data_IF_808654841808
#
_entry.id   IF_808654841808
#
_cell.length_a   1.000
_cell.length_b   1.000
_cell.length_c   1.000
_cell.angle_alpha   90.00
_cell.angle_beta   90.00
_cell.angle_gamma   90.00
#
_symmetry.space_group_name_H-M   'P 1'
#
loop_
_entity.id
_entity.type
_entity.pdbx_description
1 polymer ?
#
# COMPACT_ATOMS: atom_id res chain seq x y z
N UNK A 1 -22.12 13.50 37.12
CA UNK A 1 -20.83 13.17 36.66
C UNK A 1 -20.98 11.99 36.45
N UNK A 2 -20.58 11.77 35.00
CA UNK A 2 -21.12 10.50 34.62
C UNK A 2 -19.76 10.23 34.17
N UNK A 3 -19.61 8.70 34.17
CA UNK A 3 -18.11 7.67 34.26
C UNK A 3 -17.59 7.85 32.67
N UNK A 4 -16.30 7.54 32.96
CA UNK A 4 -15.80 7.84 31.15
C UNK A 4 -16.33 6.14 30.67
N UNK A 5 -16.74 5.85 29.60
CA UNK A 5 -16.52 4.17 28.94
C UNK A 5 -15.41 3.70 29.25
N UNK A 6 -15.12 2.17 29.57
CA UNK A 6 -14.74 1.59 29.67
C UNK A 6 -13.61 1.18 28.41
N UNK A 7 -12.54 1.27 28.19
CA UNK A 7 -12.01 0.62 26.65
C UNK A 7 -12.10 -0.66 26.50
N UNK A 8 -13.44 -0.91 25.37
CA UNK A 8 -13.09 -2.19 25.47
C UNK A 8 -11.79 -2.64 24.95
N UNK A 9 -11.35 -3.88 25.29
CA UNK A 9 -10.13 -4.55 24.72
C UNK A 9 -10.11 -4.98 23.07
N UNK A 10 -9.23 -4.68 22.30
CA UNK A 10 -8.91 -4.71 20.88
C UNK A 10 -9.14 -6.23 20.72
N UNK A 11 -10.26 -6.44 19.83
CA UNK A 11 -10.95 -8.16 19.48
C UNK A 11 -9.19 -8.91 18.91
N UNK A 12 -9.08 -10.02 19.81
CA UNK A 12 -8.38 -10.63 20.25
C UNK A 12 -8.64 -11.69 18.49
N UNK A 13 -7.74 -11.36 17.33
CA UNK A 13 -7.69 -12.19 15.96
C UNK A 13 -7.47 -13.93 16.34
N UNK A 14 -7.67 -14.36 15.96
CA UNK A 14 -7.54 -16.16 16.36
C UNK A 14 -6.17 -16.21 16.42
N UNK A 15 -5.73 -17.34 17.25
CA UNK A 15 -4.50 -17.48 17.27
C UNK A 15 -4.35 -18.54 15.52
N UNK A 16 -4.70 -18.67 14.79
CA UNK A 16 -4.48 -19.36 13.69
C UNK A 16 -4.28 -18.69 12.50
N UNK A 17 -4.27 -17.19 12.63
CA UNK A 17 -4.09 -16.47 11.35
C UNK A 17 -1.95 -16.73 11.34
N UNK A 18 -1.87 -17.75 10.61
CA UNK A 18 -0.56 -18.31 10.10
C UNK A 18 0.27 -16.59 9.38
N UNK A 19 1.17 -15.88 9.91
CA UNK A 19 1.60 -14.81 9.35
C UNK A 19 2.13 -15.96 8.19
N UNK A 20 2.55 -15.38 7.21
CA UNK A 20 3.26 -16.38 6.24
C UNK A 20 4.59 -16.30 6.47
N UNK A 21 5.46 -17.60 7.35
CA UNK A 21 6.21 -18.13 7.43
C UNK A 21 6.30 -18.46 5.77
N UNK A 22 7.61 -17.97 4.99
CA UNK A 22 7.77 -18.46 4.24
C UNK A 22 7.18 -19.22 3.29
N UNK A 23 7.09 -18.91 2.34
CA UNK A 23 6.51 -19.36 0.72
C UNK A 23 8.18 -19.66 0.21
N UNK A 24 8.83 -20.62 0.37
CA UNK A 24 9.62 -21.02 -0.50
C UNK A 24 9.41 -21.66 -1.63
N UNK A 25 9.40 -20.72 -2.81
CA UNK A 25 8.79 -20.22 -4.26
C UNK A 25 9.26 -19.25 -4.71
N UNK A 26 10.53 -18.85 -6.11
CA UNK A 26 11.19 -18.11 -5.88
C UNK A 26 11.15 -17.00 -6.18
N UNK A 27 11.58 -15.85 -5.12
CA UNK A 27 12.04 -14.53 -5.80
C UNK A 27 12.40 -14.58 -7.02
N UNK A 28 12.97 -15.45 -7.82
CA UNK A 28 13.51 -15.20 -8.80
C UNK A 28 12.53 -14.16 -10.38
N UNK A 29 11.42 -14.88 -10.32
CA UNK A 29 10.53 -14.56 -11.15
C UNK A 29 10.04 -12.72 -11.43
N UNK A 30 10.11 -12.03 -10.14
CA UNK A 30 9.99 -10.83 -10.42
C UNK A 30 11.39 -10.16 -10.19
N UNK A 31 12.26 -10.23 -9.11
CA UNK A 31 13.61 -10.10 -9.37
C UNK A 31 14.52 -10.13 -9.94
N UNK A 32 14.06 -10.91 -11.12
CA UNK A 32 15.03 -11.21 -12.34
C UNK A 32 14.87 -10.20 -13.55
N UNK A 33 13.54 -9.34 -13.33
CA UNK A 33 12.91 -8.40 -14.38
C UNK A 33 13.64 -7.10 -14.19
N UNK A 34 14.53 -6.58 -13.12
CA UNK A 34 14.99 -5.37 -13.29
C UNK A 34 16.69 -5.33 -13.36
N UNK A 35 17.33 -4.59 -14.04
CA UNK A 35 18.33 -4.81 -14.55
C UNK A 35 19.55 -3.42 -13.77
N UNK A 36 20.90 -3.50 -13.73
CA UNK A 36 21.88 -2.94 -13.58
C UNK A 36 21.32 -1.12 -14.06
N UNK A 37 20.74 -1.04 -15.25
CA UNK A 37 20.07 0.20 -15.70
C UNK A 37 19.30 0.68 -15.06
N UNK A 38 18.01 -0.59 -14.95
CA UNK A 38 16.76 0.15 -13.45
C UNK A 38 17.60 0.56 -12.33
N UNK A 39 18.28 0.28 -11.94
CA UNK A 39 19.24 0.59 -10.56
C UNK A 39 19.91 1.74 -10.32
N UNK A 40 20.31 2.12 -11.88
CA UNK A 40 21.46 3.44 -12.12
C UNK A 40 20.50 3.90 -12.58
N UNK A 41 18.94 4.22 -12.97
CA UNK A 41 17.71 5.21 -12.97
C UNK A 41 17.47 5.34 -11.57
N UNK A 42 16.97 4.46 -11.09
CA UNK A 42 16.69 4.77 -9.61
C UNK A 42 17.57 5.64 -8.84
N UNK A 43 18.85 5.40 -8.63
CA UNK A 43 19.69 6.34 -7.95
C UNK A 43 19.52 7.35 -8.32
N UNK A 44 20.02 7.93 -9.74
CA UNK A 44 19.97 8.99 -10.93
C UNK A 44 18.50 9.76 -9.82
N UNK A 45 17.34 9.20 -10.26
CA UNK A 45 15.78 9.45 -10.01
C UNK A 45 15.93 10.15 -8.23
N UNK A 46 16.33 9.32 -7.33
CA UNK A 46 16.73 9.72 -5.71
C UNK A 46 17.03 10.33 -5.54
N UNK A 47 18.65 11.20 -6.23
CA UNK A 47 19.66 11.73 -6.00
C UNK A 47 19.29 13.08 -6.54
N UNK A 48 18.34 13.38 -7.20
CA UNK A 48 17.09 14.15 -7.56
C UNK A 48 15.89 14.44 -6.93
N UNK A 49 15.28 14.10 -5.88
CA UNK A 49 14.07 14.13 -5.06
C UNK A 49 13.97 14.52 -4.42
N UNK A 50 14.25 15.97 -4.31
CA UNK A 50 14.17 16.61 -2.85
C UNK A 50 13.22 16.93 -2.54
N UNK A 51 12.31 16.23 -2.70
CA UNK A 51 10.35 16.19 -2.14
C UNK A 51 9.40 15.25 -2.14
N UNK A 52 8.98 14.79 -1.55
CA UNK A 52 8.36 13.87 -1.09
C UNK A 52 7.16 13.38 -2.65
N UNK A 53 7.18 14.35 -3.23
CA UNK A 53 5.95 14.63 -4.29
C UNK A 53 6.80 14.08 -5.44
N UNK A 54 8.46 14.48 -5.71
CA UNK A 54 9.43 14.57 -6.30
C UNK A 54 9.81 12.76 -6.64
N UNK A 55 10.11 12.00 -4.76
CA UNK A 55 9.86 10.83 -4.91
C UNK A 55 8.68 9.96 -5.18
N UNK A 56 7.17 10.54 -5.47
CA UNK A 56 6.29 9.84 -6.23
C UNK A 56 6.42 9.76 -7.44
N UNK A 57 6.81 10.89 -8.03
CA UNK A 57 6.81 10.81 -9.43
C UNK A 57 7.65 10.63 -10.40
N UNK A 58 9.05 10.42 -9.46
CA UNK A 58 10.15 9.98 -10.13
C UNK A 58 11.16 8.70 -10.04
N UNK A 59 10.75 8.14 -8.57
CA UNK A 59 11.22 6.99 -7.64
C UNK A 59 10.27 5.98 -8.28
N UNK A 60 9.11 5.99 -7.74
CA UNK A 60 8.07 5.48 -7.98
C UNK A 60 7.51 4.44 -9.18
N UNK A 61 7.19 5.23 -10.17
CA UNK A 61 7.41 4.27 -11.37
C UNK A 61 8.61 3.36 -11.70
N UNK A 62 9.63 3.39 -10.88
CA UNK A 62 11.01 2.87 -11.11
C UNK A 62 11.00 1.02 -10.86
N UNK A 63 10.28 1.56 -9.19
CA UNK A 63 9.98 0.45 -8.14
C UNK A 63 7.94 -0.45 -8.74
N UNK A 64 7.69 0.29 -8.74
CA UNK A 64 5.82 -0.12 -9.25
C UNK A 64 5.89 -0.44 -10.49
N UNK A 65 6.82 -0.38 -11.35
CA UNK A 65 7.14 -0.52 -12.94
C UNK A 65 5.22 -0.22 -13.38
N UNK A 66 5.05 -0.74 -14.68
CA UNK A 66 3.78 -1.02 -15.19
C UNK A 66 2.47 -1.47 -13.81
N UNK A 67 1.55 0.07 -14.09
CA UNK A 67 0.45 -0.61 -13.15
C UNK A 67 -0.25 -1.00 -13.51
N UNK A 68 -0.35 -1.47 -14.94
CA UNK A 68 -1.30 -2.02 -15.87
C UNK A 68 -2.83 -1.64 -16.20
N UNK A 69 -4.13 -2.01 -15.21
CA UNK A 69 -4.82 -1.23 -15.36
C UNK A 69 -4.82 0.44 -14.52
N UNK A 70 -4.86 1.73 -14.98
CA UNK A 70 -4.41 2.46 -14.84
C UNK A 70 -5.69 3.26 -13.77
N UNK A 71 -6.90 2.57 -13.81
CA UNK A 71 -7.82 2.77 -13.33
C UNK A 71 -8.04 1.97 -11.70
N UNK A 72 -7.26 1.02 -11.82
CA UNK A 72 -7.18 0.38 -10.15
C UNK A 72 -6.34 0.92 -9.14
N UNK A 73 -5.40 2.30 -9.59
CA UNK A 73 -4.42 3.29 -8.75
C UNK A 73 -5.18 4.67 -8.46
N UNK A 74 -4.48 5.30 -7.56
CA UNK A 74 -5.51 6.51 -7.37
C UNK A 74 -3.66 6.75 -6.03
N UNK A 75 -3.79 8.48 -6.49
CA UNK A 75 -2.65 8.90 -5.57
C UNK A 75 -3.18 10.08 -4.95
N UNK A 76 -2.70 10.73 -3.78
CA UNK A 76 -2.71 12.16 -2.96
C UNK A 76 -4.15 12.77 -2.93
N UNK A 77 -5.22 11.43 -3.00
CA UNK A 77 -6.84 11.16 -2.55
C UNK A 77 -7.49 11.10 -1.20
N UNK A 78 -8.14 11.84 -0.69
CA UNK A 78 -8.83 11.82 0.64
C UNK A 78 -9.74 10.31 1.07
N UNK A 79 -9.29 9.66 1.79
CA UNK A 79 -10.60 8.90 2.00
C UNK A 79 -12.12 9.29 2.73
N UNK A 80 -12.62 10.08 1.96
CA UNK A 80 -13.93 10.86 2.97
C UNK A 80 -14.96 9.78 2.65
N UNK A 81 -15.27 8.85 2.09
CA UNK A 81 -16.77 7.77 2.07
C UNK A 81 -16.47 6.30 3.36
N UNK A 82 -15.22 6.43 4.18
CA UNK A 82 -14.98 5.46 4.70
C UNK A 82 -15.79 5.43 5.96
N UNK A 83 -16.41 4.75 6.37
CA UNK A 83 -16.98 5.19 7.69
C UNK A 83 -15.57 4.84 8.89
N UNK A 84 -15.77 5.84 9.99
CA UNK A 84 -14.88 5.59 10.68
C UNK A 84 -14.98 4.84 11.49
N UNK A 85 -13.66 4.58 11.93
CA UNK A 85 -12.78 3.14 12.83
C UNK A 85 -13.10 4.28 14.05
N UNK A 86 -13.54 5.39 14.39
CA UNK A 86 -13.37 5.81 15.99
C UNK A 86 -14.36 6.78 16.03
N UNK A 87 -14.59 7.85 16.53
CA UNK A 87 -15.50 8.91 17.16
C UNK A 87 -15.79 10.09 16.22
N UNK A 88 -15.22 9.47 14.66
CA UNK A 88 -14.83 10.87 14.30
C UNK A 88 -14.24 12.08 13.66
N UNK A 89 -13.55 11.55 15.07
CA UNK A 89 -12.61 13.30 15.26
C UNK A 89 -11.57 13.04 14.77
N UNK A 90 -10.93 11.94 14.43
CA UNK A 90 -9.89 11.99 13.38
C UNK A 90 -9.79 12.39 11.85
N UNK A 91 -8.51 12.91 11.36
CA UNK A 91 -8.82 13.59 9.81
C UNK A 91 -8.96 11.74 9.02
N UNK A 92 -9.49 12.25 7.97
CA UNK A 92 -9.76 10.93 6.77
C UNK A 92 -7.91 10.75 6.58
N UNK A 93 -8.25 9.15 6.09
CA UNK A 93 -6.51 8.66 5.67
C UNK A 93 -6.33 9.40 4.15
N UNK A 94 -5.27 9.99 3.71
CA UNK A 94 -5.19 10.16 2.95
C UNK A 94 -3.34 9.85 2.25
N UNK A 95 -3.49 8.09 1.89
CA UNK A 95 -1.92 7.61 1.62
C UNK A 95 -1.63 7.99 0.18
N UNK A 96 -0.36 8.31 0.03
CA UNK A 96 0.00 8.75 -0.99
C UNK A 96 -0.33 7.56 -2.59
N UNK A 97 -0.21 6.48 -2.70
CA UNK A 97 -0.55 6.02 -3.72
C UNK A 97 -1.71 4.53 -2.92
N UNK A 98 -2.06 4.03 -3.46
CA UNK A 98 -3.08 3.47 -3.38
C UNK A 98 -3.68 2.32 -4.30
N UNK A 99 -3.97 0.84 -4.24
CA UNK A 99 -4.70 0.15 -5.25
C UNK A 99 -5.90 -0.85 -5.16
N UNK A 100 -7.07 -0.56 -5.44
CA UNK A 100 -8.27 -1.46 -5.68
C UNK A 100 -8.56 -1.63 -6.70
N UNK A 101 -10.11 -2.11 -6.74
CA UNK A 101 -10.77 -2.67 -7.82
C UNK A 101 -11.58 -1.69 -8.62
N UNK A 102 -11.94 -1.81 -9.58
CA UNK A 102 -12.35 -1.08 -10.39
C UNK A 102 -14.35 -1.34 -9.72
N UNK A 103 -14.76 -0.46 -9.64
CA UNK A 103 -16.43 -0.47 -9.28
C UNK A 103 -17.57 -1.87 -9.65
N UNK A 104 -17.01 -1.78 -10.94
CA UNK A 104 -17.90 -2.77 -11.85
C UNK A 104 -17.37 -3.62 -11.92
N UNK A 105 -16.42 -4.57 -11.26
CA UNK A 105 -15.47 -5.87 -10.74
C UNK A 105 -16.37 -6.10 -9.76
N UNK A 106 -16.89 -5.38 -8.46
CA UNK A 106 -17.23 -5.74 -7.33
C UNK A 106 -18.55 -6.07 -7.33
N UNK A 107 -19.42 -7.44 -7.12
CA UNK A 107 -20.59 -8.02 -7.36
C UNK A 107 -21.39 -7.06 -6.30
N UNK A 108 -22.74 -7.03 -6.84
CA UNK A 108 -23.85 -6.03 -6.24
C UNK A 108 -24.26 -6.50 -5.17
N UNK A 109 -24.16 -7.67 -4.49
CA UNK A 109 -24.43 -8.19 -3.09
C UNK A 109 -23.59 -7.56 -2.17
N UNK A 110 -22.24 -7.74 -2.90
CA UNK A 110 -20.83 -7.09 -1.80
C UNK A 110 -21.15 -5.62 -2.05
N UNK A 111 -21.08 -5.06 -2.71
CA UNK A 111 -21.33 -3.49 -3.09
C UNK A 111 -22.56 -3.01 -1.68
N UNK A 112 -23.55 -3.83 -1.61
CA UNK A 112 -24.79 -3.72 -1.12
C UNK A 112 -24.63 -3.58 0.10
N UNK A 113 -23.69 -4.94 0.78
CA UNK A 113 -23.73 -5.55 2.08
C UNK A 113 -22.96 -4.38 2.95
N UNK A 114 -21.65 -4.18 1.74
CA UNK A 114 -20.31 -3.54 2.67
C UNK A 114 -20.51 -2.24 2.45
N UNK A 115 -20.77 -1.73 1.40
CA UNK A 115 -20.93 -0.19 0.88
C UNK A 115 -19.75 0.91 1.75
N UNK A 116 -20.20 1.84 2.56
CA UNK A 116 -18.84 2.85 2.94
C UNK A 116 -17.57 1.59 3.21
N UNK A 117 -17.16 0.93 4.03
CA UNK A 117 -15.96 0.12 4.64
C UNK A 117 -15.31 0.13 3.50
N UNK A 118 -15.51 -0.63 2.46
CA UNK A 118 -15.11 -1.13 0.83
C UNK A 118 -15.16 0.32 0.14
N UNK A 119 -15.97 1.71 -0.17
CA UNK A 119 -15.59 2.50 -1.03
C UNK A 119 -15.31 3.94 -0.38
N UNK A 120 -14.19 4.16 -1.10
CA UNK A 120 -12.59 4.85 -0.04
C UNK A 120 -13.35 6.46 -0.36
N UNK A 121 -14.07 6.82 -1.40
CA UNK A 121 -14.13 7.91 -2.27
C UNK A 121 -15.65 7.82 -2.78
N UNK A 122 -16.74 8.63 -3.02
CA UNK A 122 -18.10 8.76 -3.56
C UNK A 122 -17.66 9.27 -5.39
N UNK A 123 -16.45 9.52 -5.76
CA UNK A 123 -16.01 9.36 -6.99
C UNK A 123 -16.29 8.16 -7.74
N UNK A 124 -16.98 7.90 -9.15
CA UNK A 124 -17.37 6.27 -9.34
C UNK A 124 -16.06 5.76 -9.86
N UNK A 125 -15.20 6.43 -10.31
CA UNK A 125 -13.97 6.41 -11.78
C UNK A 125 -12.57 5.92 -10.48
N UNK A 126 -12.84 6.01 -8.88
CA UNK A 126 -11.58 5.71 -8.39
C UNK A 126 -11.74 4.37 -7.55
N UNK A 127 -10.80 3.44 -7.28
CA UNK A 127 -10.51 2.03 -6.70
C UNK A 127 -11.26 2.21 -5.61
N UNK A 128 -12.13 1.06 -5.56
CA UNK A 128 -13.12 0.50 -4.34
C UNK A 128 -12.36 -0.89 -3.84
N UNK A 129 -12.46 -1.33 -3.07
CA UNK A 129 -12.16 -2.45 -2.00
C UNK A 129 -10.64 -2.82 -2.27
N UNK A 130 -9.71 -1.91 -1.72
CA UNK A 130 -8.26 -1.62 -1.47
C UNK A 130 -7.90 -2.80 -0.89
N UNK A 131 -6.40 -2.98 -1.63
CA UNK A 131 -5.36 -4.23 -1.53
C UNK A 131 -4.27 -3.76 -0.81
N UNK A 132 -3.64 -2.40 -1.56
CA UNK A 132 -2.26 -1.97 -1.12
C UNK A 132 -2.51 -0.62 -1.21
N UNK A 133 -1.73 0.50 -0.12
CA UNK A 133 -1.45 1.16 0.15
C UNK A 133 0.17 1.77 0.16
N UNK A 134 0.62 2.85 0.26
CA UNK A 134 1.77 3.38 -0.04
C UNK A 134 1.98 4.88 0.61
N UNK A 135 2.87 4.89 1.70
CA UNK A 135 3.26 5.70 2.47
C UNK A 135 4.91 6.72 1.94
N UNK A 136 4.83 7.36 1.41
CA UNK A 136 5.93 8.18 0.91
C UNK A 136 6.89 9.16 1.87
N UNK A 137 7.83 9.22 2.04
CA UNK A 137 8.68 9.93 2.81
C UNK A 137 9.48 10.62 1.77
N UNK A 138 9.26 12.31 1.55
CA UNK A 138 10.43 12.70 1.38
C UNK A 138 11.85 12.73 2.50
N UNK A 139 13.24 13.22 0.99
CA UNK A 139 14.11 13.33 2.28
C UNK A 139 14.42 14.32 3.33
N UNK A 140 13.46 15.27 3.99
CA UNK A 140 13.31 15.69 5.18
C UNK A 140 12.61 15.26 5.67
N UNK A 141 11.92 14.46 5.29
CA UNK A 141 10.40 13.59 6.62
C UNK A 141 11.80 13.11 7.65
N UNK A 142 10.53 13.50 8.87
CA UNK A 142 10.85 13.27 10.17
C UNK A 142 11.52 11.41 10.49
N UNK A 143 12.84 11.43 10.36
CA UNK A 143 13.44 10.35 10.56
C UNK A 143 12.24 9.01 11.53
N UNK A 144 12.21 9.73 12.62
CA UNK A 144 10.95 9.22 13.72
C UNK A 144 9.99 9.04 13.62
N UNK A 145 9.25 9.39 12.62
CA UNK A 145 8.34 9.60 11.81
C UNK A 145 8.39 7.72 11.15
N UNK A 146 9.30 7.89 9.70
CA UNK A 146 9.24 6.72 9.44
C UNK A 146 10.11 5.55 9.66
N UNK A 147 10.64 5.76 11.21
CA UNK A 147 11.18 5.16 12.01
C UNK A 147 9.96 3.88 13.22
N UNK A 148 8.91 4.76 13.26
CA UNK A 148 7.42 4.68 13.69
C UNK A 148 6.69 3.82 12.76
N UNK A 149 6.28 4.19 11.64
CA UNK A 149 6.62 3.45 10.80
C UNK A 149 6.71 1.88 10.31
N UNK A 150 8.16 2.26 10.20
CA UNK A 150 8.68 0.39 10.39
C UNK A 150 9.03 0.13 11.33
N UNK A 151 8.70 0.49 12.42
CA UNK A 151 8.22 -0.44 13.89
C UNK A 151 7.49 -1.54 13.63
N UNK A 152 5.96 -1.06 13.02
CA UNK A 152 4.95 -2.24 12.47
C UNK A 152 5.27 -2.75 11.45
N UNK A 153 6.65 -2.57 10.37
CA UNK A 153 6.93 -3.55 9.41
C UNK A 153 7.28 -4.19 9.63
N UNK A 154 7.14 -6.00 9.03
CA UNK A 154 7.66 -6.97 9.91
C UNK A 154 8.89 -7.01 8.65
N UNK A 155 9.69 -5.90 7.66
CA UNK A 155 11.29 -6.06 7.69
C UNK A 155 10.96 -4.94 6.17
N UNK A 156 12.39 -4.29 6.23
CA UNK A 156 12.91 -2.94 5.44
C UNK A 156 13.81 -3.76 4.69
N UNK A 157 13.95 -2.65 3.29
CA UNK A 157 14.98 -2.83 2.72
C UNK A 157 15.24 -1.53 2.04
N UNK A 158 16.94 -1.60 2.22
CA UNK A 158 17.75 -0.30 1.97
C UNK A 158 17.78 -0.47 0.42
N UNK A 159 17.38 0.18 -0.05
CA UNK A 159 17.34 0.35 -1.92
C UNK A 159 18.00 0.58 -2.38
N UNK A 160 19.09 1.88 -2.02
CA UNK A 160 20.22 2.76 -2.71
C UNK A 160 21.09 1.82 -2.05
N UNK A 161 21.60 0.51 -1.28
CA UNK A 161 22.54 0.18 -0.70
C UNK A 161 23.65 -0.51 -1.99
N UNK A 162 23.05 -1.50 -3.06
CA UNK A 162 23.62 -2.17 -3.85
C UNK A 162 22.46 -2.54 -4.86
N UNK A 163 22.73 -2.96 -6.14
CA UNK A 163 21.98 -3.53 -7.24
C UNK A 163 20.60 -4.76 -6.87
N UNK A 164 21.94 -5.70 -5.73
CA UNK A 164 20.88 -6.48 -5.95
C UNK A 164 19.95 -6.70 -4.48
N UNK A 165 20.43 -5.86 -3.72
CA UNK A 165 19.29 -5.39 -2.43
C UNK A 165 18.26 -4.10 -3.00
N UNK A 166 18.64 -3.53 -4.27
CA UNK A 166 17.53 -3.00 -4.86
C UNK A 166 16.70 -3.79 -5.27
N UNK A 167 16.71 -4.86 -6.25
CA UNK A 167 16.15 -5.82 -6.81
C UNK A 167 15.49 -6.75 -5.98
N UNK A 168 15.70 -7.41 -4.86
CA UNK A 168 14.89 -8.40 -4.07
C UNK A 168 14.10 -7.33 -3.28
N UNK A 169 14.51 -5.64 -2.72
CA UNK A 169 13.18 -4.99 -2.13
C UNK A 169 12.32 -4.69 -3.55
N UNK A 170 12.81 -4.25 -4.51
CA UNK A 170 11.40 -3.64 -5.54
C UNK A 170 10.97 -4.71 -5.84
N UNK A 171 11.18 -6.25 -6.47
CA UNK A 171 10.57 -7.33 -6.30
C UNK A 171 9.47 -8.01 -5.09
N UNK A 172 10.04 -8.08 -3.65
CA UNK A 172 9.23 -8.01 -2.90
C UNK A 172 7.80 -7.00 -2.72
N UNK A 173 8.32 -5.74 -3.02
CA UNK A 173 7.34 -4.51 -3.08
C UNK A 173 6.16 -5.20 -4.25
N UNK A 174 6.39 -5.79 -5.49
CA UNK A 174 5.98 -5.87 -6.83
C UNK A 174 4.96 -7.51 -6.22
N UNK A 175 5.81 -8.38 -5.82
CA UNK A 175 5.41 -9.48 -5.04
C UNK A 175 4.17 -9.31 -3.98
N UNK A 176 4.65 -8.62 -3.00
CA UNK A 176 3.35 -8.30 -2.09
C UNK A 176 2.17 -7.42 -2.40
N UNK A 177 2.40 -6.62 -3.60
CA UNK A 177 1.01 -5.93 -4.16
C UNK A 177 0.31 -7.34 -4.99
N UNK A 178 0.91 -8.00 -6.02
CA UNK A 178 0.47 -8.70 -6.90
C UNK A 178 -0.51 -9.95 -6.07
N UNK A 179 0.13 -10.12 -4.83
CA UNK A 179 -0.55 -11.20 -4.09
C UNK A 179 -1.84 -10.63 -3.58
N UNK A 180 -1.13 -9.35 -3.37
CA UNK A 180 -2.51 -8.42 -2.66
C UNK A 180 -4.09 -8.57 -3.50
N UNK A 181 -3.76 -7.96 -4.70
CA UNK A 181 -4.44 -7.99 -5.98
C UNK A 181 -5.12 -9.10 -6.02
N UNK A 182 -4.55 -10.78 -5.92
CA UNK A 182 -5.00 -12.15 -6.63
C UNK A 182 -6.37 -12.49 -5.18
N UNK A 183 -5.74 -12.29 -4.20
CA UNK A 183 -6.62 -12.28 -3.40
C UNK A 183 -7.54 -11.30 -2.82
N UNK A 184 -7.51 -10.24 -3.46
CA UNK A 184 -8.85 -9.42 -3.40
C UNK A 184 -9.89 -10.20 -4.72
N UNK A 185 -9.66 -10.41 -5.75
CA UNK A 185 -10.11 -10.45 -6.97
C UNK A 185 -10.69 -12.00 -6.58
N UNK A 186 -10.19 -12.57 -5.81
CA UNK A 186 -10.78 -13.99 -5.34
C UNK A 186 -12.12 -13.85 -4.78
N UNK A 187 -12.25 -12.66 -3.94
CA UNK A 187 -13.45 -12.08 -2.86
C UNK A 187 -14.15 -11.43 -3.19
N UNK A 188 -14.40 -10.75 -4.32
CA UNK A 188 -15.17 -9.94 -4.99
C UNK A 188 -15.78 -10.45 -5.92
N UNK A 189 -14.93 -11.72 -6.70
CA UNK A 189 -15.83 -11.92 -7.58
C UNK A 189 -17.54 -12.47 -7.92
#
# INVERSE_FOLDING_TARGET
>A
MVPPPTARSPPQFPSHAVAPQQGSEPASTAASRFTREDFKKFQRADDHATKESRVTASVMPIIEGDPGDTKCVASDIPFTNLDHLTDGSLVCAKPDLYCGARLEQLHKDIRRALGNPIVPSTQFDLPVVLNNFVEIKGPDGLLSVATRQALYDIKGWSLTSDPETFRQGAAAFRNGRDWAKTYRDQVIA
#
